data_IF_635040554188
#
_entry.id   IF_635040554188
#
_cell.length_a   1.000
_cell.length_b   1.000
_cell.length_c   1.000
_cell.angle_alpha   90.00
_cell.angle_beta   90.00
_cell.angle_gamma   90.00
#
_symmetry.space_group_name_H-M   'P 1'
#
loop_
_entity.id
_entity.type
_entity.pdbx_description
1 polymer ?
#
# COMPACT_ATOMS: atom_id res chain seq x y z
N UNK A 1 36.87 7.99 25.71
CA UNK A 1 35.79 8.64 24.80
C UNK A 1 34.61 7.36 24.75
N UNK A 2 33.96 7.82 26.20
CA UNK A 2 32.49 7.12 25.86
C UNK A 2 31.35 7.13 25.14
N UNK A 3 31.04 6.84 24.42
CA UNK A 3 30.00 7.13 23.04
C UNK A 3 28.64 7.16 23.63
N UNK A 4 27.96 7.87 23.40
CA UNK A 4 26.63 8.24 23.92
C UNK A 4 25.45 7.38 22.94
N UNK A 5 24.91 6.48 23.69
CA UNK A 5 23.71 5.66 23.00
C UNK A 5 22.68 7.24 22.98
N UNK A 6 22.34 7.31 21.57
CA UNK A 6 21.04 7.85 21.45
C UNK A 6 19.96 7.04 21.35
N UNK A 7 18.82 7.20 22.46
CA UNK A 7 17.65 6.57 22.86
C UNK A 7 16.75 6.66 21.89
N UNK A 8 16.34 6.07 20.36
CA UNK A 8 15.44 6.47 19.59
C UNK A 8 14.03 6.24 19.92
N UNK A 9 13.13 7.06 20.40
CA UNK A 9 12.21 7.42 20.78
C UNK A 9 10.75 6.57 19.87
N UNK A 10 10.04 5.97 19.70
CA UNK A 10 8.99 6.01 18.82
C UNK A 10 7.94 6.03 18.90
N UNK A 11 7.17 7.15 18.46
CA UNK A 11 6.05 7.45 18.37
C UNK A 11 4.91 6.67 17.90
N UNK A 12 4.35 5.74 18.80
CA UNK A 12 2.96 5.24 17.94
C UNK A 12 1.98 6.14 17.59
N UNK A 13 1.58 6.53 16.04
CA UNK A 13 0.43 6.99 15.62
C UNK A 13 -0.42 6.32 16.03
N UNK A 14 -1.69 6.78 16.03
CA UNK A 14 -3.02 6.73 16.42
C UNK A 14 -3.67 6.96 15.29
N UNK A 15 -4.50 6.37 14.48
CA UNK A 15 -5.77 6.60 13.36
C UNK A 15 -7.07 5.87 13.77
N UNK A 16 -8.14 6.71 14.55
CA UNK A 16 -9.29 6.67 14.54
C UNK A 16 -9.13 5.25 15.40
N UNK A 17 -8.34 5.95 16.58
CA UNK A 17 -8.62 4.99 17.90
C UNK A 17 -8.39 3.81 18.25
N UNK A 18 -7.88 3.04 17.50
CA UNK A 18 -7.08 1.97 17.42
C UNK A 18 -5.76 2.17 17.98
N UNK A 19 -5.01 1.38 18.89
CA UNK A 19 -3.38 1.38 19.12
C UNK A 19 -2.69 0.53 17.61
N UNK A 20 -1.89 1.04 17.01
CA UNK A 20 -1.26 0.08 16.23
C UNK A 20 -0.15 0.03 16.86
N UNK A 21 -0.42 -1.31 17.50
CA UNK A 21 0.92 -2.32 18.21
C UNK A 21 1.30 -2.64 17.42
N UNK A 22 2.44 -3.00 17.39
CA UNK A 22 3.69 -3.92 16.73
C UNK A 22 3.02 -5.10 15.84
N UNK A 23 1.64 -5.36 15.80
CA UNK A 23 1.38 -6.48 15.20
C UNK A 23 0.29 -5.90 13.77
N UNK A 24 0.54 -4.51 14.12
CA UNK A 24 -0.04 -3.62 12.85
C UNK A 24 1.25 -3.43 11.79
N UNK A 25 2.71 -3.23 12.31
CA UNK A 25 3.88 -3.58 11.58
C UNK A 25 3.91 -4.84 10.79
N UNK A 26 3.21 -5.92 11.12
CA UNK A 26 3.52 -6.96 10.17
C UNK A 26 2.81 -7.39 9.75
N UNK A 27 1.52 -6.52 9.34
CA UNK A 27 0.57 -6.86 8.25
C UNK A 27 0.90 -5.74 7.32
N UNK A 28 1.19 -6.30 6.34
CA UNK A 28 1.46 -5.16 4.92
C UNK A 28 0.37 -4.49 4.85
N UNK A 29 0.46 -3.18 4.75
CA UNK A 29 -0.21 -1.83 4.44
C UNK A 29 -1.39 -2.49 3.25
N UNK A 30 -2.79 -2.20 3.66
CA UNK A 30 -3.36 -2.73 2.64
C UNK A 30 -3.13 -2.16 1.16
N UNK A 31 -2.86 -0.93 0.82
CA UNK A 31 -2.06 -0.27 -0.23
C UNK A 31 -1.07 -1.03 -0.86
N UNK A 32 -0.06 -1.19 0.22
CA UNK A 32 0.99 -2.65 -0.30
C UNK A 32 0.29 -3.64 -0.84
N UNK A 33 -0.34 -4.41 -0.29
CA UNK A 33 -1.17 -5.40 -0.66
C UNK A 33 -1.55 -5.44 -1.95
N UNK A 34 -2.15 -4.45 -2.34
CA UNK A 34 -3.40 -3.94 -3.32
C UNK A 34 -2.36 -3.87 -4.63
N UNK A 35 -0.73 -3.31 -4.27
CA UNK A 35 -0.03 -2.96 -5.18
C UNK A 35 0.69 -4.12 -5.53
N UNK A 36 1.14 -4.89 -4.77
CA UNK A 36 1.60 -6.87 -5.19
C UNK A 36 0.53 -7.31 -5.93
N UNK A 37 -0.65 -7.55 -5.70
CA UNK A 37 -2.07 -7.90 -6.39
C UNK A 37 -1.69 -7.41 -7.78
N UNK A 38 -1.87 -6.23 -7.87
CA UNK A 38 -1.94 -5.37 -9.30
C UNK A 38 -0.20 -5.78 -9.68
N UNK A 39 0.58 -6.25 -9.32
CA UNK A 39 1.48 -6.22 -10.37
C UNK A 39 1.37 -7.85 -10.85
N UNK A 40 0.83 -8.31 -9.89
CA UNK A 40 0.77 -9.50 -10.87
C UNK A 40 -0.70 -10.09 -11.41
N UNK A 41 -1.90 -8.84 -11.10
CA UNK A 41 -2.57 -9.26 -12.84
C UNK A 41 -1.60 -8.69 -13.42
N UNK A 42 -1.96 -9.21 -14.86
CA UNK A 42 -0.98 -9.36 -16.42
C UNK A 42 -2.28 -8.25 -16.77
N UNK A 43 -3.44 -8.68 -17.08
CA UNK A 43 -4.63 -7.73 -17.70
C UNK A 43 -4.52 -6.38 -17.30
N UNK A 44 -4.19 -6.09 -15.93
CA UNK A 44 -4.33 -4.56 -15.10
C UNK A 44 -3.19 -4.01 -15.72
N UNK A 45 -1.70 -4.36 -15.82
CA UNK A 45 -0.48 -3.77 -16.25
C UNK A 45 -0.63 -3.92 -17.80
N UNK A 46 -0.79 -4.56 -18.65
CA UNK A 46 -1.26 -4.01 -20.03
C UNK A 46 -1.87 -3.21 -19.95
N UNK A 47 -3.18 -2.92 -19.48
CA UNK A 47 -3.88 -1.68 -19.49
C UNK A 47 -3.19 -0.59 -19.06
N UNK A 48 -2.28 -0.54 -18.37
CA UNK A 48 -1.79 0.72 -17.63
C UNK A 48 0.08 1.13 -18.73
N UNK A 49 0.03 -0.09 -19.04
CA UNK A 49 1.46 -0.28 -20.16
C UNK A 49 1.18 0.73 -21.11
N UNK A 50 0.22 0.12 -22.12
CA UNK A 50 -1.13 0.55 -23.11
C UNK A 50 -1.36 2.01 -23.07
N UNK A 51 -1.04 2.74 -22.24
CA UNK A 51 -1.58 4.22 -21.90
C UNK A 51 -3.32 4.07 -21.72
N UNK A 52 -3.71 3.19 -21.73
CA UNK A 52 -5.47 3.39 -21.89
C UNK A 52 -6.05 4.62 -21.59
N UNK A 53 -6.89 5.48 -21.83
CA UNK A 53 -7.31 6.23 -21.01
C UNK A 53 -8.17 6.05 -20.01
N UNK A 54 -7.86 6.72 -18.78
CA UNK A 54 -8.76 6.83 -17.55
C UNK A 54 -7.39 5.62 -16.55
N UNK A 55 -6.61 4.91 -16.97
CA UNK A 55 -5.79 4.39 -16.01
C UNK A 55 -4.22 5.51 -15.90
N UNK A 56 -3.79 5.18 -14.75
CA UNK A 56 -2.72 5.81 -14.53
C UNK A 56 -1.84 5.29 -13.48
N UNK A 57 -0.92 5.61 -13.05
CA UNK A 57 0.02 4.94 -12.03
C UNK A 57 0.32 6.33 -11.11
N UNK A 58 0.22 5.95 -9.73
CA UNK A 58 0.21 7.26 -8.66
C UNK A 58 1.76 7.01 -8.13
N UNK A 59 2.25 7.66 -7.19
CA UNK A 59 3.50 7.97 -6.79
C UNK A 59 3.86 6.91 -6.26
N UNK A 60 3.14 6.23 -5.50
CA UNK A 60 3.22 5.32 -4.68
C UNK A 60 3.18 4.00 -5.43
N UNK A 61 3.13 4.20 -6.98
CA UNK A 61 3.37 3.15 -7.78
C UNK A 61 1.98 1.78 -7.64
N UNK A 62 1.30 2.24 -7.55
CA UNK A 62 -0.18 1.88 -7.23
C UNK A 62 -1.13 2.11 -8.52
N UNK A 63 -1.90 1.25 -9.10
CA UNK A 63 -2.61 1.58 -10.24
C UNK A 63 -3.57 1.96 -10.33
N UNK A 64 -4.36 3.19 -10.38
CA UNK A 64 -5.71 3.79 -10.58
C UNK A 64 -6.00 4.21 -11.85
N UNK A 65 -7.56 3.89 -11.36
CA UNK A 65 -8.83 4.03 -12.39
C UNK A 65 -8.97 5.61 -12.62
N UNK A 66 -9.54 6.52 -13.36
CA UNK A 66 -10.34 7.75 -12.79
C UNK A 66 -9.59 8.62 -11.37
N UNK A 67 -8.80 7.82 -11.42
CA UNK A 67 -8.29 8.73 -10.15
C UNK A 67 -8.34 8.03 -8.69
N UNK A 68 -9.11 6.56 -8.61
CA UNK A 68 -9.87 5.96 -7.35
C UNK A 68 -8.59 4.15 -8.35
N UNK A 69 -8.25 3.57 -6.77
CA UNK A 69 -7.26 2.57 -6.38
C UNK A 69 -8.06 1.50 -7.36
N UNK A 70 -7.11 1.15 -8.34
CA UNK A 70 -7.98 -0.13 -9.23
C UNK A 70 -7.60 -1.40 -8.24
N UNK A 71 -8.51 -1.85 -7.51
CA UNK A 71 -8.25 -3.43 -6.24
C UNK A 71 -8.36 -4.32 -7.60
N UNK A 72 -7.84 -5.42 -7.58
CA UNK A 72 -7.76 -6.93 -8.49
C UNK A 72 -9.19 -7.37 -7.99
N UNK A 73 -8.96 -8.12 -8.66
CA UNK A 73 -10.62 -9.64 -8.11
C UNK A 73 -9.69 -10.35 -7.64
N UNK A 74 -9.24 -9.86 -6.24
CA UNK A 74 -9.21 -10.99 -5.09
C UNK A 74 -10.05 -10.48 -3.96
N UNK A 75 -10.80 -11.94 -3.69
CA UNK A 75 -11.46 -11.78 -2.47
C UNK A 75 -10.92 -11.24 -0.79
N UNK A 76 -10.00 -11.59 -0.99
CA UNK A 76 -9.24 -11.24 0.45
C UNK A 76 -9.01 -9.55 0.71
N UNK A 77 -8.92 -8.90 -0.86
CA UNK A 77 -8.36 -7.23 -0.36
C UNK A 77 -10.08 -6.71 -0.70
N UNK A 78 -10.88 -7.12 -0.93
CA UNK A 78 -12.53 -6.92 -1.47
C UNK A 78 -13.00 -7.02 -0.03
N UNK A 79 -12.98 -7.96 1.14
CA UNK A 79 -13.75 -7.85 1.99
C UNK A 79 -12.89 -6.74 3.31
N UNK A 80 -11.95 -6.34 3.09
CA UNK A 80 -11.24 -4.94 4.00
C UNK A 80 -11.53 -3.94 3.97
#
# INVERSE_FOLDING_TARGET
>A
LVATLSSLRLCAMSINGKSLGLEALDQPDLLWRIREAQQKDEKLRKLVDKGVVGYSTAANGTYLFRNRVSVPDNKDLKDE
#
